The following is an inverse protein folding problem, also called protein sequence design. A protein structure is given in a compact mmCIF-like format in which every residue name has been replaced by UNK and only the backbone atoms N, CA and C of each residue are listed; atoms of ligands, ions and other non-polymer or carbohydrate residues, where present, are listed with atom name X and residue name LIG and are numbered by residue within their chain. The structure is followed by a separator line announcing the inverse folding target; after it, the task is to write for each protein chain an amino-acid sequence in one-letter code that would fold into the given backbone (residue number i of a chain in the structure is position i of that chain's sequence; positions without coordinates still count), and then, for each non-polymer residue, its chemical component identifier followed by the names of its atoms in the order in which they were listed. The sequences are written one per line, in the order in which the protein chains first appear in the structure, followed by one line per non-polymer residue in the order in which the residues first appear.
data_IF_328932882139
#
_entry.id   IF_328932882139
#
_cell.length_a   1.000
_cell.length_b   1.000
_cell.length_c   1.000
_cell.angle_alpha   90.00
_cell.angle_beta   90.00
_cell.angle_gamma   90.00
#
_symmetry.space_group_name_H-M   'P 1'
#
loop_
_entity.id
_entity.type
_entity.pdbx_description
1 polymer ?
#
# COMPACT_ATOMS: atom_id res chain seq x y z
N UNK A 1 -40.02 -17.77 -3.04
CA UNK A 1 -38.89 -16.87 -3.02
C UNK A 1 -39.00 -15.64 -2.42
N UNK A 2 -38.10 -15.66 -1.11
CA UNK A 2 -38.09 -14.16 -0.13
C UNK A 2 -37.14 -13.00 -1.29
N UNK A 3 -37.92 -11.77 -1.56
CA UNK A 3 -37.62 -10.53 -2.51
C UNK A 3 -36.82 -9.77 -1.62
N UNK A 4 -35.49 -9.60 -2.04
CA UNK A 4 -34.11 -8.99 -1.23
C UNK A 4 -34.40 -7.83 -2.16
N UNK A 5 -34.37 -6.46 -1.09
CA UNK A 5 -34.30 -5.12 -1.31
C UNK A 5 -33.07 -4.18 -1.05
N UNK A 6 -32.71 -3.35 -1.59
CA UNK A 6 -31.36 -2.77 -1.67
C UNK A 6 -31.64 -1.40 -1.28
N UNK A 7 -31.56 -0.54 -0.29
CA UNK A 7 -31.93 0.84 -0.08
C UNK A 7 -30.52 1.58 -0.99
N UNK A 8 -30.58 2.37 -1.36
CA UNK A 8 -29.65 3.07 -2.64
C UNK A 8 -29.72 4.65 -1.70
N UNK A 9 -28.55 4.81 -1.32
CA UNK A 9 -27.76 6.04 -1.02
C UNK A 9 -26.53 6.80 -1.74
N UNK A 10 -26.56 7.70 -2.53
CA UNK A 10 -25.67 8.30 -3.03
C UNK A 10 -24.88 7.08 -4.07
N UNK A 11 -26.02 6.61 -4.52
CA UNK A 11 -25.05 5.26 -5.75
C UNK A 11 -24.41 4.22 -5.16
N UNK A 12 -24.77 4.07 -3.64
CA UNK A 12 -24.25 2.77 -3.11
C UNK A 12 -25.59 1.81 -2.52
N UNK A 13 -25.42 0.59 -2.13
CA UNK A 13 -26.55 0.19 -1.65
C UNK A 13 -25.91 0.30 -0.18
N UNK A 14 -27.09 0.42 0.65
CA UNK A 14 -26.64 1.33 2.01
C UNK A 14 -27.41 0.08 2.76
N UNK A 15 -28.48 -0.23 2.68
CA UNK A 15 -28.76 -1.41 3.45
C UNK A 15 -29.34 -2.79 2.80
N UNK A 16 -29.78 -3.84 3.06
CA UNK A 16 -30.73 -4.75 2.46
C UNK A 16 -31.61 -5.32 3.36
N UNK A 17 -32.77 -5.53 2.89
CA UNK A 17 -33.68 -6.03 3.53
C UNK A 17 -34.62 -6.96 2.86
N UNK A 18 -35.21 -8.11 3.13
CA UNK A 18 -36.55 -9.22 2.85
C UNK A 18 -37.63 -8.26 3.00
N UNK A 19 -38.00 -7.55 3.70
CA UNK A 19 -39.25 -6.71 4.13
C UNK A 19 -39.67 -5.83 2.77
N UNK A 20 -40.52 -6.09 2.30
CA UNK A 20 -41.39 -4.78 1.21
C UNK A 20 -41.39 -3.45 1.52
N UNK A 21 -40.79 -2.68 1.12
CA UNK A 21 -40.46 -1.50 1.40
C UNK A 21 -41.68 -0.52 1.23
N UNK A 22 -42.76 -0.84 0.44
CA UNK A 22 -43.85 0.29 0.23
C UNK A 22 -44.39 0.76 1.17
N UNK A 23 -45.19 1.67 1.44
CA UNK A 23 -45.04 2.36 2.56
C UNK A 23 -44.86 1.80 3.50
N UNK A 24 -43.79 1.63 4.18
CA UNK A 24 -43.06 1.26 5.35
C UNK A 24 -42.00 2.33 5.43
N UNK A 25 -41.16 3.07 4.69
CA UNK A 25 -40.26 3.41 4.87
C UNK A 25 -40.07 5.25 3.92
N UNK A 26 -39.55 6.04 4.77
CA UNK A 26 -39.73 7.29 4.10
C UNK A 26 -39.75 7.41 2.32
N UNK A 27 -40.88 8.38 1.91
CA UNK A 27 -41.09 7.74 0.28
C UNK A 27 -39.38 8.41 -0.17
N UNK A 28 -38.83 9.12 0.48
CA UNK A 28 -37.35 9.48 -0.21
C UNK A 28 -36.21 8.79 -0.47
N UNK A 29 -36.52 7.46 0.02
CA UNK A 29 -35.57 6.35 0.24
C UNK A 29 -35.60 5.53 -1.48
N UNK A 30 -34.99 4.94 -1.80
CA UNK A 30 -34.57 5.06 -3.32
C UNK A 30 -34.62 3.24 -2.73
N UNK A 31 -36.02 2.53 -3.13
CA UNK A 31 -35.27 0.98 -2.94
C UNK A 31 -35.37 -0.06 -4.04
N UNK A 32 -34.38 -0.83 -4.67
CA UNK A 32 -34.63 -1.13 -5.92
C UNK A 32 -34.70 -2.70 -5.45
N UNK A 33 -35.36 -3.49 -5.80
CA UNK A 33 -35.48 -5.27 -6.11
C UNK A 33 -34.05 -5.78 -6.72
N UNK A 34 -33.58 -6.83 -5.77
CA UNK A 34 -32.32 -7.60 -6.20
C UNK A 34 -32.84 -8.91 -6.69
N UNK A 35 -32.47 -9.34 -7.76
CA UNK A 35 -32.30 -10.10 -8.23
C UNK A 35 -31.23 -11.29 -7.98
N UNK A 36 -30.09 -10.77 -7.54
CA UNK A 36 -28.77 -11.83 -7.54
C UNK A 36 -27.96 -11.74 -6.29
N UNK A 37 -26.99 -12.00 -5.87
CA UNK A 37 -25.68 -11.61 -4.63
C UNK A 37 -25.34 -10.17 -4.85
N UNK A 38 -26.04 -9.27 -3.94
CA UNK A 38 -26.43 -8.06 -4.00
C UNK A 38 -25.54 -7.87 -2.30
N UNK A 39 -24.62 -7.10 -2.23
CA UNK A 39 -24.05 -6.73 -0.40
C UNK A 39 -24.05 -5.26 -0.43
N UNK A 40 -24.16 -5.22 0.90
CA UNK A 40 -24.18 -3.33 1.06
C UNK A 40 -22.45 -3.06 0.70
N UNK A 41 -22.71 -1.78 -0.03
CA UNK A 41 -21.87 -1.13 -0.36
C UNK A 41 -21.65 -1.42 -1.89
N UNK A 42 -21.84 -2.66 -2.46
CA UNK A 42 -22.06 -2.03 -4.14
C UNK A 42 -22.61 -1.38 -5.11
N UNK A 43 -22.13 -0.73 -5.55
CA UNK A 43 -22.32 0.51 -6.70
C UNK A 43 -23.54 0.42 -7.37
N UNK A 44 -24.32 1.34 -7.35
CA UNK A 44 -25.71 1.10 -8.24
C UNK A 44 -25.67 1.85 -9.17
N UNK A 45 -25.57 1.66 -10.28
CA UNK A 45 -25.41 3.02 -11.60
C UNK A 45 -26.44 2.31 -12.81
N UNK A 46 -27.07 2.89 -13.37
CA UNK A 46 -28.00 2.48 -14.80
C UNK A 46 -28.76 0.86 -14.89
N UNK A 47 -29.10 0.99 -13.39
CA UNK A 47 -30.11 -0.11 -13.33
C UNK A 47 -29.59 -1.39 -12.96
N UNK A 48 -27.84 -1.57 -12.99
CA UNK A 48 -27.01 -2.28 -12.81
C UNK A 48 -25.83 -2.33 -11.26
N UNK A 49 -26.25 -3.85 -10.31
CA UNK A 49 -25.39 -3.59 -9.27
C UNK A 49 -24.00 -4.10 -9.68
N UNK A 50 -22.70 -3.21 -9.19
CA UNK A 50 -21.28 -3.73 -9.00
C UNK A 50 -20.63 -3.53 -8.36
N UNK A 51 -19.65 -4.46 -8.06
CA UNK A 51 -19.01 -4.80 -6.73
C UNK A 51 -17.80 -3.57 -6.61
N UNK A 52 -17.41 -2.70 -5.63
CA UNK A 52 -16.44 -1.94 -6.08
C UNK A 52 -15.32 -2.41 -5.94
N UNK A 53 -14.26 -2.40 -6.78
CA UNK A 53 -12.68 -3.06 -7.09
C UNK A 53 -11.98 -2.95 -5.36
N UNK A 54 -11.59 -4.09 -5.55
CA UNK A 54 -10.76 -4.09 -3.64
C UNK A 54 -9.35 -2.67 -4.14
N UNK A 55 -9.85 -1.79 -2.95
CA UNK A 55 -8.60 -0.42 -3.06
C UNK A 55 -7.10 -1.60 -3.34
N UNK A 56 -6.22 -1.60 -3.54
CA UNK A 56 -5.10 -1.41 -3.59
C UNK A 56 -4.33 -1.26 -2.32
N UNK A 57 -3.79 -2.39 -1.53
CA UNK A 57 -3.13 -2.17 -0.15
C UNK A 57 -2.11 -1.03 -0.25
N UNK A 58 -2.50 -0.15 0.52
CA UNK A 58 -1.43 0.85 0.68
C UNK A 58 0.03 0.72 0.90
N UNK A 59 0.92 1.01 -0.32
CA UNK A 59 2.43 0.39 -0.62
C UNK A 59 2.86 1.12 0.84
N UNK A 60 4.00 0.75 1.18
CA UNK A 60 4.69 1.04 2.11
C UNK A 60 6.15 1.53 1.94
N UNK A 61 6.48 3.04 1.23
CA UNK A 61 7.98 3.63 1.02
C UNK A 61 8.79 4.03 1.90
N UNK A 62 8.21 4.43 2.72
CA UNK A 62 8.87 5.27 4.48
C UNK A 62 9.26 4.32 5.11
N UNK A 63 10.24 4.32 5.73
CA UNK A 63 11.01 3.42 6.63
C UNK A 63 11.71 4.35 7.88
N UNK A 64 11.57 3.89 9.14
CA UNK A 64 12.67 4.10 9.56
C UNK A 64 13.67 4.10 9.47
N UNK A 65 14.93 4.78 9.94
CA UNK A 65 16.48 4.23 9.54
C UNK A 65 16.67 3.08 10.21
N UNK A 66 16.45 2.56 11.31
CA UNK A 66 16.48 1.24 11.98
C UNK A 66 15.48 -0.12 10.80
N UNK A 67 14.26 0.64 10.52
CA UNK A 67 13.64 -0.46 9.61
C UNK A 67 14.44 -0.54 8.29
N UNK A 68 14.73 0.14 7.86
CA UNK A 68 15.65 0.24 6.49
C UNK A 68 16.76 -0.43 6.63
N UNK A 69 17.59 -0.24 7.40
CA UNK A 69 19.19 -0.78 7.84
C UNK A 69 18.77 -2.58 7.87
N UNK A 70 17.40 -3.17 8.82
CA UNK A 70 17.08 -3.92 9.04
C UNK A 70 16.88 -4.80 7.45
N UNK A 71 16.63 -4.48 6.32
CA UNK A 71 17.04 -4.17 5.19
C UNK A 71 17.92 -5.31 4.87
N UNK A 72 19.20 -4.96 4.71
CA UNK A 72 20.34 -5.20 4.84
C UNK A 72 20.60 -6.57 5.61
N UNK A 73 21.26 -7.57 4.86
CA UNK A 73 21.79 -8.87 5.72
C UNK A 73 23.17 -8.26 6.94
N UNK A 74 23.44 -9.40 7.27
CA UNK A 74 24.68 -9.05 8.56
C UNK A 74 25.98 -8.89 7.65
N UNK A 75 26.43 -9.41 6.93
CA UNK A 75 27.23 -9.49 6.03
C UNK A 75 27.65 -8.45 5.28
N UNK A 76 26.48 -8.23 4.58
CA UNK A 76 26.25 -6.48 3.61
C UNK A 76 26.55 -5.21 4.62
N UNK A 77 26.06 -5.63 5.90
CA UNK A 77 26.21 -4.61 7.09
C UNK A 77 27.47 -4.01 7.29
N UNK A 78 28.22 -5.22 7.63
CA UNK A 78 29.99 -5.58 8.35
C UNK A 78 30.54 -5.37 6.72
N UNK A 79 30.55 -5.55 5.78
CA UNK A 79 30.88 -4.94 4.41
C UNK A 79 30.72 -2.93 4.57
N UNK A 80 29.82 -3.24 4.41
CA UNK A 80 29.64 -1.29 4.82
C UNK A 80 30.72 -0.89 5.71
N UNK A 81 29.62 -1.05 6.84
CA UNK A 81 30.52 -0.97 8.16
C UNK A 81 32.07 -0.62 7.95
N UNK A 82 32.88 -1.79 7.57
CA UNK A 82 34.22 -1.68 6.96
C UNK A 82 34.60 -0.89 6.30
N UNK A 83 33.73 -0.54 5.01
CA UNK A 83 33.95 0.30 3.78
C UNK A 83 34.40 1.45 3.92
N UNK A 84 33.20 2.19 5.19
CA UNK A 84 33.14 3.63 5.84
C UNK A 84 34.40 4.03 6.40
N UNK A 85 35.32 2.85 7.22
CA UNK A 85 36.36 3.36 7.79
C UNK A 85 38.13 4.04 7.05
N UNK A 86 37.34 3.58 5.41
CA UNK A 86 38.14 3.88 4.64
C UNK A 86 38.30 4.86 3.12
N UNK A 87 36.23 4.55 2.69
CA UNK A 87 36.22 5.18 1.77
C UNK A 87 35.30 6.26 2.64
N UNK A 88 35.31 7.34 2.10
CA UNK A 88 34.73 8.79 3.00
C UNK A 88 33.12 8.69 1.89
N UNK A 89 32.93 8.33 0.69
CA UNK A 89 31.28 8.32 0.09
C UNK A 89 30.89 7.35 0.40
N UNK A 90 31.42 6.54 1.10
CA UNK A 90 30.54 5.41 1.71
C UNK A 90 30.40 5.60 3.12
N UNK A 91 31.47 6.30 3.74
CA UNK A 91 30.91 6.95 5.37
C UNK A 91 29.81 7.65 4.90
N UNK A 92 29.98 9.21 3.90
CA UNK A 92 28.62 9.41 3.94
C UNK A 92 27.17 9.12 3.92
N UNK A 93 27.59 8.26 2.58
CA UNK A 93 25.84 7.58 2.51
C UNK A 93 25.66 6.91 3.75
N UNK A 94 26.42 6.08 4.50
CA UNK A 94 26.60 5.15 5.73
C UNK A 94 25.54 6.28 6.82
N UNK A 95 26.16 7.47 7.01
CA UNK A 95 26.41 8.48 8.48
C UNK A 95 24.84 9.20 7.61
N UNK A 96 24.54 9.35 6.63
CA UNK A 96 22.91 9.95 6.08
C UNK A 96 22.33 9.03 6.43
N UNK A 97 22.35 7.56 5.54
CA UNK A 97 21.04 6.62 6.39
C UNK A 97 20.49 6.21 8.11
N UNK A 98 22.09 6.48 8.39
CA UNK A 98 21.74 6.15 10.33
C UNK A 98 21.65 7.57 11.00
N UNK A 99 21.17 8.86 10.42
CA UNK A 99 21.01 10.17 10.70
C UNK A 99 19.56 10.66 10.42
N UNK A 100 19.07 9.95 9.59
CA UNK A 100 17.74 10.26 8.82
C UNK A 100 16.38 9.73 10.15
N UNK A 101 15.95 10.70 10.42
CA UNK A 101 14.71 9.91 10.90
C UNK A 101 13.87 9.05 10.28
N UNK A 102 13.70 9.17 8.77
CA UNK A 102 12.89 8.24 7.87
C UNK A 102 14.03 8.28 6.84
N UNK A 103 13.96 7.32 5.62
CA UNK A 103 14.36 6.96 4.42
C UNK A 103 12.98 6.15 3.76
N UNK A 104 12.84 7.35 2.52
CA UNK A 104 11.65 7.18 1.32
C UNK A 104 12.28 6.46 0.67
N UNK A 105 11.90 5.45 -0.02
CA UNK A 105 12.24 4.66 -1.26
C UNK A 105 12.25 5.47 -2.45
N UNK A 106 11.05 6.49 -2.36
CA UNK A 106 11.21 6.92 -3.93
C UNK A 106 12.25 8.27 -3.88
N UNK A 107 12.88 8.81 -2.92
CA UNK A 107 14.24 9.90 -2.64
C UNK A 107 14.79 8.66 -3.47
N UNK A 108 15.67 10.16 -4.69
CA UNK A 108 16.53 9.43 -5.55
C UNK A 108 17.93 9.82 -4.84
N UNK A 109 17.95 10.63 -3.37
CA UNK A 109 19.40 9.74 -2.68
C UNK A 109 19.34 8.55 -2.17
N UNK A 110 18.30 7.79 -1.82
CA UNK A 110 18.45 6.50 -0.89
C UNK A 110 18.56 5.44 -2.37
N UNK A 111 18.25 5.69 -3.50
CA UNK A 111 18.82 4.89 -4.51
C UNK A 111 20.19 5.06 -5.11
N UNK A 112 20.64 6.30 -4.70
CA UNK A 112 22.30 6.34 -5.08
C UNK A 112 22.86 6.33 -4.21
N UNK A 113 22.54 6.28 -2.99
CA UNK A 113 23.18 5.81 -1.39
C UNK A 113 23.55 3.91 -2.16
N UNK A 114 22.65 3.48 -2.32
CA UNK A 114 22.61 1.98 -2.64
C UNK A 114 23.49 1.19 -3.65
N UNK A 115 23.20 2.30 -5.23
CA UNK A 115 23.99 2.40 -6.47
C UNK A 115 25.32 2.60 -5.77
N UNK A 116 25.72 3.55 -5.29
CA UNK A 116 27.40 4.02 -5.19
C UNK A 116 27.72 2.09 -3.88
N UNK A 117 26.96 2.09 -3.09
CA UNK A 117 27.12 0.12 -2.37
C UNK A 117 27.19 -0.54 -3.43
N UNK A 118 26.54 -0.57 -4.29
CA UNK A 118 26.58 -1.60 -6.10
C UNK A 118 28.02 -1.47 -6.21
N UNK A 119 28.44 -0.14 -6.88
CA UNK A 119 29.89 0.29 -7.51
C UNK A 119 31.01 -0.19 -6.88
N UNK A 120 31.00 -0.03 -5.34
CA UNK A 120 32.17 -0.43 -4.58
C UNK A 120 32.19 -1.58 -4.44
N UNK A 121 31.22 -2.79 -5.16
CA UNK A 121 31.30 -4.05 -4.63
C UNK A 121 31.15 -4.17 -3.18
N UNK A 122 30.06 -3.30 -2.72
CA UNK A 122 30.03 -4.10 -1.01
C UNK A 122 28.49 -4.47 -0.85
N UNK A 123 27.66 -4.36 -2.30
CA UNK A 123 26.02 -5.51 -2.46
C UNK A 123 26.08 -5.90 -4.01
N UNK A 124 25.40 -7.00 -3.66
CA UNK A 124 25.17 -7.45 -5.73
C UNK A 124 23.65 -6.27 -5.98
N UNK A 125 24.01 -6.28 -7.51
CA UNK A 125 23.17 -5.70 -8.41
C UNK A 125 21.49 -6.24 -7.95
N UNK A 126 21.37 -7.41 -7.85
CA UNK A 126 20.40 -8.04 -7.35
C UNK A 126 19.64 -7.16 -6.08
N UNK A 127 20.09 -7.17 -4.76
CA UNK A 127 20.19 -6.49 -3.87
C UNK A 127 19.51 -5.34 -3.69
N UNK A 128 20.07 -4.39 -4.86
CA UNK A 128 19.56 -3.28 -4.83
C UNK A 128 18.21 -3.00 -5.21
N UNK A 129 17.58 -3.71 -6.07
CA UNK A 129 16.29 -3.94 -6.73
C UNK A 129 15.37 -4.57 -5.43
N UNK A 130 15.52 -5.37 -4.81
CA UNK A 130 15.30 -6.01 -3.50
C UNK A 130 15.20 -5.00 -2.15
N UNK A 131 16.21 -4.08 -2.10
CA UNK A 131 16.43 -2.90 -1.09
C UNK A 131 15.01 -2.18 -1.50
N UNK A 132 15.26 -1.46 -2.73
CA UNK A 132 14.36 -0.56 -3.07
C UNK A 132 12.83 -0.76 -3.49
N UNK A 133 12.24 -2.23 -3.27
CA UNK A 133 11.02 -2.36 -3.60
C UNK A 133 10.04 -2.02 -1.94
N UNK A 134 9.34 -1.72 -2.35
CA UNK A 134 8.51 -1.31 -1.41
C UNK A 134 7.87 -2.92 -0.46
N UNK A 135 7.66 -1.89 0.74
CA UNK A 135 6.21 -3.57 0.74
C UNK A 135 4.89 -3.24 0.79
N UNK A 136 3.84 -4.16 0.84
CA UNK A 136 2.48 -3.83 0.45
C UNK A 136 1.97 -4.20 2.30
#
# INVERSE_FOLDING_TARGET
MRQIWAHIQGGVVAELTDVDPMGRFHPDFIWVGVSGEVMIGDSFNDGNFSRPEPSPLPVKTRYTSREFVRRFSMDEQLAIRQAQLADMEVGLVYDDFNRADFIDLEDPAVAAGIDLYVSKGLLLPKRRDELLAPDI
#
